data_IF_536804660041
#
_entry.id   IF_536804660041
#
_cell.length_a   1.000
_cell.length_b   1.000
_cell.length_c   1.000
_cell.angle_alpha   90.00
_cell.angle_beta   90.00
_cell.angle_gamma   90.00
#
_symmetry.space_group_name_H-M   'P 1'
#
loop_
_entity.id
_entity.type
_entity.pdbx_description
1 polymer ?
#
# COMPACT_ATOMS: atom_id res chain seq x y z
N UNK A 1 3.77 13.33 11.40
CA UNK A 1 3.68 14.10 10.63
C UNK A 1 2.04 14.81 10.33
N UNK A 2 1.13 14.60 10.80
CA UNK A 2 0.18 15.01 10.96
C UNK A 2 -0.26 15.40 12.31
N UNK A 3 -0.59 14.66 13.61
CA UNK A 3 -0.34 15.38 14.49
C UNK A 3 0.15 16.62 14.97
N UNK A 4 1.30 17.04 13.84
CA UNK A 4 2.15 18.60 14.30
C UNK A 4 1.59 19.36 13.81
N UNK A 5 1.00 19.15 12.34
CA UNK A 5 0.91 20.18 11.44
C UNK A 5 -0.94 20.75 11.97
N UNK A 6 -1.56 19.88 12.49
CA UNK A 6 -2.70 20.49 13.18
C UNK A 6 -2.55 20.88 14.46
N UNK A 7 -1.74 20.83 15.11
CA UNK A 7 -1.18 21.14 16.80
C UNK A 7 -0.73 22.55 16.52
N UNK A 8 -1.03 23.79 16.98
CA UNK A 8 -1.24 25.17 17.01
C UNK A 8 0.05 25.12 17.88
N UNK A 9 0.95 24.47 18.73
CA UNK A 9 2.12 24.54 19.67
C UNK A 9 3.40 24.59 18.38
N UNK A 10 3.06 23.71 17.23
CA UNK A 10 4.27 23.10 16.23
C UNK A 10 4.02 23.51 14.82
N UNK A 11 4.04 25.00 14.41
CA UNK A 11 3.97 25.52 13.17
C UNK A 11 5.31 25.16 12.28
N UNK A 12 5.98 24.79 12.67
CA UNK A 12 7.41 24.98 11.73
C UNK A 12 7.74 23.81 10.66
N UNK A 13 6.58 22.98 10.69
CA UNK A 13 7.18 21.39 10.05
C UNK A 13 6.84 22.22 8.11
N UNK A 14 6.20 23.24 8.18
CA UNK A 14 5.69 23.44 6.66
C UNK A 14 6.85 23.75 5.57
N UNK A 15 7.49 24.14 6.54
CA UNK A 15 8.54 24.74 5.67
C UNK A 15 9.62 23.33 4.46
N UNK A 16 9.77 22.44 5.65
CA UNK A 16 10.30 21.05 5.30
C UNK A 16 9.35 20.35 4.41
N UNK A 17 7.85 20.55 4.70
CA UNK A 17 6.70 20.22 3.48
C UNK A 17 6.95 20.54 2.41
N UNK A 18 7.24 22.12 2.30
CA UNK A 18 6.91 22.95 0.81
C UNK A 18 8.59 22.40 0.15
N UNK A 19 9.39 22.13 0.73
CA UNK A 19 10.79 21.84 0.31
C UNK A 19 11.24 20.39 -0.17
N UNK A 20 10.15 19.82 0.19
CA UNK A 20 10.21 18.59 -0.28
C UNK A 20 9.54 17.97 -1.07
N UNK A 21 8.38 18.71 -1.40
CA UNK A 21 7.43 18.71 -2.59
C UNK A 21 7.92 19.82 -3.98
N UNK A 22 8.60 20.91 -3.57
CA UNK A 22 9.36 21.38 -4.69
C UNK A 22 10.40 20.43 -5.05
N UNK A 23 11.36 19.60 -3.98
CA UNK A 23 12.13 18.51 -5.28
C UNK A 23 11.27 17.66 -5.83
N UNK A 24 10.35 16.99 -5.25
CA UNK A 24 9.71 16.52 -6.22
C UNK A 24 8.83 16.61 -7.51
N UNK A 25 8.75 18.06 -7.56
CA UNK A 25 8.72 18.87 -9.04
C UNK A 25 9.58 18.75 -9.25
N UNK A 26 10.75 19.23 -9.12
CA UNK A 26 11.97 19.37 -9.74
C UNK A 26 12.47 17.94 -10.32
N UNK A 27 12.80 16.82 -9.49
CA UNK A 27 13.21 15.99 -9.77
C UNK A 27 12.28 14.76 -11.16
N UNK A 28 11.12 15.29 -11.11
CA UNK A 28 9.86 14.87 -12.15
C UNK A 28 9.95 15.72 -13.09
N UNK A 29 10.95 17.43 -13.22
CA UNK A 29 10.82 18.05 -14.45
C UNK A 29 9.75 18.47 -14.92
N UNK A 30 9.06 18.72 -13.77
CA UNK A 30 7.19 19.11 -13.73
C UNK A 30 7.24 20.75 -13.06
N UNK A 31 6.67 21.47 -13.44
CA UNK A 31 6.01 22.80 -13.00
C UNK A 31 4.66 22.76 -13.15
N UNK A 32 4.08 22.04 -12.30
CA UNK A 32 2.10 22.90 -12.02
C UNK A 32 1.69 23.95 -11.61
N UNK A 33 0.48 23.97 -12.10
CA UNK A 33 0.12 25.17 -12.02
C UNK A 33 -0.98 24.65 -10.63
N UNK A 34 -0.62 25.24 -9.28
CA UNK A 34 -1.43 25.12 -7.93
C UNK A 34 -2.77 25.52 -7.64
N UNK A 35 -3.27 24.08 -7.26
CA UNK A 35 -4.71 24.58 -6.83
C UNK A 35 -5.24 24.00 -5.55
N UNK A 36 -6.08 24.93 -5.00
CA UNK A 36 -6.33 24.67 -3.50
C UNK A 36 -7.77 24.24 -3.02
N UNK A 37 -8.30 23.35 -2.27
CA UNK A 37 -9.43 23.27 -1.53
C UNK A 37 -9.54 23.58 -0.32
N UNK A 38 -9.68 25.02 0.54
CA UNK A 38 -9.87 25.80 1.07
C UNK A 38 -10.49 25.20 2.24
N UNK A 39 -10.70 24.74 3.28
CA UNK A 39 -11.08 24.83 4.61
C UNK A 39 -9.75 25.03 5.61
N UNK A 40 -10.71 26.51 6.49
CA UNK A 40 -10.08 27.00 7.87
C UNK A 40 -9.06 27.47 8.16
N UNK A 41 -7.88 27.13 7.83
CA UNK A 41 -6.26 27.28 7.91
C UNK A 41 -5.89 27.71 7.01
N UNK A 42 -6.05 27.24 5.40
CA UNK A 42 -4.94 27.30 4.37
C UNK A 42 -4.35 28.66 3.33
N UNK A 43 -5.03 29.70 4.46
CA UNK A 43 -4.80 31.17 3.78
C UNK A 43 -3.38 31.23 3.81
N UNK A 44 -2.77 31.57 5.37
CA UNK A 44 -1.66 31.75 5.08
C UNK A 44 -0.33 31.11 5.11
N UNK A 45 -0.62 29.81 4.60
CA UNK A 45 0.49 28.27 3.84
C UNK A 45 0.61 28.54 2.52
N UNK A 46 -0.34 29.13 1.87
CA UNK A 46 -0.37 29.49 -0.28
C UNK A 46 1.18 30.54 -0.11
N UNK A 47 1.34 30.99 0.93
CA UNK A 47 2.26 32.29 0.55
C UNK A 47 3.91 31.78 0.37
N UNK A 48 4.04 30.63 1.43
CA UNK A 48 4.98 30.44 2.00
C UNK A 48 5.69 29.20 0.68
N UNK A 49 4.61 28.64 0.13
CA UNK A 49 4.89 27.38 -0.86
C UNK A 49 5.04 27.98 -2.06
N UNK A 50 4.33 29.25 -2.24
CA UNK A 50 4.80 29.87 -3.69
C UNK A 50 5.74 30.23 -4.06
N UNK A 51 6.49 30.99 -2.68
CA UNK A 51 7.62 31.47 -2.80
C UNK A 51 8.98 30.83 -3.06
N UNK A 52 8.77 29.63 -2.32
CA UNK A 52 10.01 28.41 -2.10
C UNK A 52 9.89 27.83 -3.71
N UNK A 53 8.77 27.74 -4.35
CA UNK A 53 8.28 27.32 -5.14
C UNK A 53 8.88 28.00 -6.63
N UNK A 54 8.57 29.23 -6.50
CA UNK A 54 8.77 30.27 -7.83
C UNK A 54 10.58 30.72 -7.56
N UNK A 55 11.31 29.96 -6.29
CA UNK A 55 12.50 29.96 -6.36
C UNK A 55 13.40 29.17 -7.27
N UNK A 56 12.86 27.79 -7.20
CA UNK A 56 13.44 26.87 -7.52
C UNK A 56 13.07 26.41 -9.00
N UNK A 57 11.79 27.14 -9.96
CA UNK A 57 11.34 27.33 -10.98
C UNK A 57 13.04 27.75 -12.15
N UNK A 58 13.50 26.50 -13.07
CA UNK A 58 14.26 27.07 -14.02
C UNK A 58 13.83 28.04 -15.05
N UNK A 59 14.82 28.78 -15.72
CA UNK A 59 14.22 29.94 -16.78
C UNK A 59 13.67 29.68 -17.73
N UNK A 60 13.22 28.25 -18.08
CA UNK A 60 13.17 27.67 -19.44
C UNK A 60 12.22 26.72 -19.12
N UNK A 61 11.18 26.83 -17.88
CA UNK A 61 10.47 26.00 -17.54
C UNK A 61 9.09 26.12 -18.18
N UNK A 62 8.95 24.95 -18.68
CA UNK A 62 7.39 25.15 -20.05
C UNK A 62 6.16 24.73 -18.94
N UNK A 63 5.09 25.45 -18.81
CA UNK A 63 4.14 26.05 -18.13
C UNK A 63 3.10 24.13 -18.96
N UNK A 64 3.62 23.36 -17.72
CA UNK A 64 2.91 22.21 -18.50
C UNK A 64 1.49 22.02 -17.63
N UNK A 65 0.58 21.36 -18.75
CA UNK A 65 -0.94 21.36 -18.18
C UNK A 65 -0.87 20.30 -17.12
N UNK A 66 0.20 19.88 -16.08
CA UNK A 66 -0.14 19.60 -15.34
C UNK A 66 -0.07 20.49 -14.15
N UNK A 67 -1.70 19.78 -13.14
CA UNK A 67 -2.05 20.60 -12.13
C UNK A 67 -1.85 20.12 -10.60
N UNK A 68 -1.31 20.01 -9.82
CA UNK A 68 -1.05 20.04 -8.28
C UNK A 68 -2.10 20.29 -7.21
N UNK A 69 -2.82 19.13 -6.70
CA UNK A 69 -3.87 19.80 -5.80
C UNK A 69 -3.56 19.65 -4.48
N UNK A 70 -4.12 21.21 -3.11
CA UNK A 70 -3.42 20.91 -2.46
C UNK A 70 -4.78 20.58 -1.74
N UNK A 71 -5.19 19.71 -0.60
CA UNK A 71 -6.31 19.30 -0.39
C UNK A 71 -5.63 19.06 1.53
N UNK A 72 -6.53 19.46 2.36
CA UNK A 72 -6.45 19.09 3.95
C UNK A 72 -6.76 18.32 4.08
N UNK A 73 -6.71 17.18 5.32
CA UNK A 73 -7.63 16.47 5.51
C UNK A 73 -8.90 16.30 6.13
N UNK A 74 -9.42 18.15 6.54
CA UNK A 74 -10.18 18.83 6.92
C UNK A 74 -11.59 18.24 5.56
N UNK A 75 -11.33 18.06 4.76
CA UNK A 75 -11.74 17.76 3.51
C UNK A 75 -12.79 16.74 3.31
N UNK A 76 -11.86 15.87 4.07
CA UNK A 76 -12.66 14.18 3.91
C UNK A 76 -12.12 13.87 5.27
N UNK A 77 -13.08 13.53 6.55
CA UNK A 77 -12.86 13.08 7.75
C UNK A 77 -13.28 11.98 7.55
N UNK A 78 -13.98 11.04 7.03
CA UNK A 78 -14.78 9.94 6.81
C UNK A 78 -13.49 8.69 6.47
N UNK A 79 -12.81 8.37 5.27
CA UNK A 79 -12.32 7.90 4.41
C UNK A 79 -11.16 7.37 5.51
N UNK A 80 -10.21 7.83 6.26
CA UNK A 80 -8.97 7.80 7.23
C UNK A 80 -9.66 6.97 8.66
N UNK A 81 -11.19 6.95 8.60
CA UNK A 81 -12.06 5.94 9.59
C UNK A 81 -12.58 4.75 9.62
N UNK A 82 -12.60 4.27 7.80
CA UNK A 82 -13.14 3.42 7.56
C UNK A 82 -12.12 2.36 7.47
N UNK A 83 -13.04 1.17 7.78
CA UNK A 83 -12.35 -0.29 7.75
C UNK A 83 -12.59 -0.37 6.35
N UNK A 84 -11.54 -0.39 5.54
CA UNK A 84 -10.97 -0.61 3.96
C UNK A 84 -10.99 -1.82 3.89
N UNK A 85 -11.82 -2.48 2.80
CA UNK A 85 -11.85 -3.79 2.59
C UNK A 85 -10.72 -3.97 1.04
N UNK A 86 -9.96 -3.22 0.91
CA UNK A 86 -8.77 -3.82 -0.60
C UNK A 86 -7.59 -4.35 0.62
N UNK A 87 -6.68 -5.19 -0.12
CA UNK A 87 -5.93 -6.35 0.44
C UNK A 87 -4.90 -5.37 1.28
N UNK A 88 -4.35 -3.86 0.55
CA UNK A 88 -3.40 -3.41 1.12
C UNK A 88 -4.03 -2.17 2.36
N UNK A 89 -5.18 -2.16 2.35
CA UNK A 89 -5.58 -0.83 3.25
C UNK A 89 -6.14 -1.63 4.35
N UNK A 90 -6.69 -2.88 4.03
CA UNK A 90 -7.00 -3.53 5.25
C UNK A 90 -5.74 -4.62 5.97
N UNK A 91 -4.88 -5.02 5.38
CA UNK A 91 -3.66 -5.15 6.46
C UNK A 91 -3.20 -4.41 7.04
N UNK A 92 -2.85 -2.85 6.57
CA UNK A 92 -2.35 -2.07 7.53
C UNK A 92 -3.08 -1.78 8.66
N UNK A 93 -4.09 -2.15 8.26
CA UNK A 93 -5.02 -1.12 9.34
C UNK A 93 -5.51 -2.67 10.88
N UNK A 94 -5.45 -3.71 9.93
CA UNK A 94 -6.20 -4.85 11.04
C UNK A 94 -4.94 -5.78 11.62
N UNK A 95 -3.50 -6.40 11.06
CA UNK A 95 -2.51 -6.86 11.05
C UNK A 95 -0.80 -6.03 12.11
N UNK A 96 -1.07 -4.27 12.02
CA UNK A 96 -0.11 -3.78 13.09
C UNK A 96 1.07 -3.83 12.14
N UNK A 97 1.47 -3.69 10.50
CA UNK A 97 2.15 -3.65 9.81
C UNK A 97 3.41 -2.51 10.14
N UNK A 98 4.80 -2.86 10.49
CA UNK A 98 5.50 -2.12 10.83
C UNK A 98 6.41 -1.72 9.73
N UNK A 99 6.61 -0.21 9.04
CA UNK A 99 7.91 -0.34 7.85
C UNK A 99 7.57 -1.42 6.79
N UNK A 100 6.12 -1.74 6.19
CA UNK A 100 5.82 -2.80 5.33
C UNK A 100 6.44 -4.09 5.57
N UNK A 101 6.50 -4.49 6.92
CA UNK A 101 6.73 -5.79 6.96
C UNK A 101 5.88 -6.77 7.84
N UNK A 102 5.49 -7.51 6.88
CA UNK A 102 4.06 -8.52 7.99
C UNK A 102 5.37 -9.74 8.21
N UNK A 103 4.77 -10.19 9.48
CA UNK A 103 5.53 -11.02 10.41
C UNK A 103 4.36 -12.11 10.64
N UNK A 104 4.45 -13.45 10.41
CA UNK A 104 3.57 -14.51 10.78
C UNK A 104 4.50 -15.69 11.40
N UNK A 105 3.86 -16.30 12.77
CA UNK A 105 4.51 -18.00 12.82
C UNK A 105 3.86 -18.63 12.74
N UNK A 106 4.72 -20.15 12.18
CA UNK A 106 4.31 -21.17 11.61
C UNK A 106 5.44 -21.99 12.42
N UNK A 107 4.71 -23.24 12.78
CA UNK A 107 5.31 -24.35 13.34
C UNK A 107 6.67 -24.03 14.33
N UNK A 108 6.49 -22.65 15.13
CA UNK A 108 7.81 -22.00 16.04
C UNK A 108 8.91 -21.51 15.53
N UNK A 109 8.57 -21.01 14.39
CA UNK A 109 9.33 -19.98 13.58
C UNK A 109 8.84 -18.72 13.13
N UNK A 110 9.26 -17.49 13.14
CA UNK A 110 8.52 -16.62 12.66
C UNK A 110 9.48 -16.38 11.06
N UNK A 111 8.32 -15.91 10.01
CA UNK A 111 8.81 -15.24 8.95
C UNK A 111 8.09 -14.00 8.51
N UNK A 112 8.91 -13.28 8.12
CA UNK A 112 9.14 -12.17 6.93
C UNK A 112 8.40 -12.21 5.77
N UNK A 113 7.71 -10.77 5.43
CA UNK A 113 7.42 -10.97 4.55
C UNK A 113 7.56 -9.37 4.23
N UNK A 114 8.33 -8.56 2.87
CA UNK A 114 8.27 -7.26 2.74
C UNK A 114 6.89 -6.96 1.72
N UNK A 115 6.31 -6.10 1.50
CA UNK A 115 5.27 -5.64 0.78
C UNK A 115 5.56 -4.49 0.10
N UNK A 116 6.32 -4.67 -0.82
CA UNK A 116 7.22 -3.64 -2.18
C UNK A 116 6.47 -3.98 -3.37
N UNK A 117 7.57 -3.17 -4.01
CA UNK A 117 6.93 -3.24 -5.48
C UNK A 117 8.37 -4.29 -6.54
N UNK A 118 8.51 -4.95 -5.25
CA UNK A 118 9.79 -5.94 -6.16
C UNK A 118 9.08 -7.09 -6.18
N UNK A 119 7.83 -7.49 -5.49
CA UNK A 119 7.19 -8.55 -5.26
C UNK A 119 5.68 -8.54 -6.53
N UNK A 120 5.95 -8.98 -7.56
CA UNK A 120 5.03 -9.12 -8.55
C UNK A 120 3.02 -9.48 -8.30
N UNK A 121 3.13 -10.11 -7.25
CA UNK A 121 1.85 -10.72 -6.52
C UNK A 121 1.36 -9.91 -5.57
N UNK A 122 2.33 -8.69 -4.92
CA UNK A 122 1.56 -7.77 -4.26
C UNK A 122 0.90 -7.10 -4.94
N UNK A 123 2.05 -6.35 -5.86
CA UNK A 123 1.56 -5.21 -6.74
C UNK A 123 0.09 -5.55 -7.74
N UNK A 124 0.42 -7.22 -8.10
CA UNK A 124 -1.30 -7.19 -8.67
C UNK A 124 -2.14 -7.27 -7.96
N UNK A 125 -2.40 -7.33 -6.90
CA UNK A 125 -3.14 -8.01 -5.50
C UNK A 125 -3.51 -7.25 -4.45
N UNK A 126 -2.76 -6.27 -3.99
CA UNK A 126 -2.57 -4.79 -3.14
C UNK A 126 -3.75 -4.37 -3.24
N UNK A 127 -4.44 -3.73 -4.07
CA UNK A 127 -5.53 -2.89 -4.74
C UNK A 127 -6.95 -3.63 -5.42
N UNK A 128 -6.99 -5.22 -4.63
CA UNK A 128 -8.44 -5.74 -5.04
C UNK A 128 -8.77 -6.03 -3.95
N UNK A 129 -10.08 -6.26 -3.66
CA UNK A 129 -11.42 -6.69 -2.77
C UNK A 129 -10.85 -7.74 -2.37
N UNK A 130 -10.35 -7.89 -0.83
CA UNK A 130 -10.17 -9.40 0.07
C UNK A 130 -10.68 -10.77 -0.48
N UNK A 131 -11.75 -10.54 -0.47
CA UNK A 131 -12.51 -11.91 -1.26
C UNK A 131 -12.27 -12.26 -2.65
N UNK A 132 -11.54 -11.31 -3.28
CA UNK A 132 -11.11 -11.82 -4.94
C UNK A 132 -9.77 -12.11 -4.94
N UNK A 133 -8.65 -11.97 -3.51
CA UNK A 133 -7.27 -12.06 -3.21
C UNK A 133 -7.04 -13.61 -3.59
N UNK A 134 -7.73 -14.26 -2.59
CA UNK A 134 -7.20 -16.11 -2.44
C UNK A 134 -7.43 -16.42 -3.92
N UNK A 135 -8.04 -16.10 -4.94
CA UNK A 135 -8.23 -16.62 -6.20
C UNK A 135 -7.43 -16.11 -6.84
N UNK A 136 -6.80 -14.73 -7.02
CA UNK A 136 -6.04 -14.28 -7.62
C UNK A 136 -4.45 -15.02 -7.29
N UNK A 137 -4.17 -15.43 -5.90
CA UNK A 137 -2.89 -16.25 -5.58
C UNK A 137 -3.12 -17.30 -6.38
N UNK A 138 -4.18 -18.45 -6.24
CA UNK A 138 -4.57 -19.71 -6.72
C UNK A 138 -4.32 -19.07 -8.21
N UNK A 139 -4.34 -18.40 -8.81
CA UNK A 139 -4.88 -18.33 -10.62
C UNK A 139 -2.90 -18.16 -10.73
N UNK A 140 -2.83 -17.34 -10.20
CA UNK A 140 -0.92 -16.98 -10.05
C UNK A 140 -0.13 -18.03 -9.87
N UNK A 141 -0.66 -19.53 -8.94
CA UNK A 141 -0.18 -20.18 -8.42
C UNK A 141 -0.04 -21.45 -10.08
N UNK A 142 -1.01 -21.64 -10.57
CA UNK A 142 -1.35 -22.32 -11.34
C UNK A 142 -0.48 -22.04 -12.91
N UNK A 143 -0.39 -20.33 -12.73
CA UNK A 143 0.78 -20.27 -14.28
C UNK A 143 2.46 -20.95 -13.71
N UNK A 144 2.51 -21.21 -12.48
CA UNK A 144 3.45 -21.43 -12.03
C UNK A 144 3.91 -22.91 -12.84
N UNK A 145 2.89 -23.68 -12.54
CA UNK A 145 3.01 -25.26 -13.08
C UNK A 145 2.66 -25.93 -14.67
N UNK A 146 3.84 -24.45 -15.12
CA UNK A 146 3.52 -24.86 -16.67
C UNK A 146 4.00 -26.44 -17.40
N UNK A 147 4.59 -27.00 -16.52
CA UNK A 147 4.82 -28.63 -17.04
C UNK A 147 3.47 -29.55 -16.55
N UNK A 148 3.08 -30.26 -17.58
CA UNK A 148 1.76 -30.92 -17.32
C UNK A 148 1.82 -31.69 -16.04
N UNK A 149 2.70 -32.22 -15.26
CA UNK A 149 2.75 -32.59 -14.41
C UNK A 149 2.96 -31.55 -12.96
N UNK A 150 3.65 -30.46 -13.13
CA UNK A 150 2.94 -29.88 -12.51
C UNK A 150 1.41 -28.75 -11.98
N UNK A 151 1.28 -28.75 -12.96
CA UNK A 151 -0.32 -28.45 -13.50
C UNK A 151 -1.36 -28.98 -12.56
N UNK A 152 -1.12 -30.19 -12.91
CA UNK A 152 -2.12 -30.97 -11.73
C UNK A 152 -2.11 -30.69 -10.34
N UNK A 153 -1.09 -30.69 -9.76
CA UNK A 153 -0.57 -30.68 -8.43
C UNK A 153 -0.81 -29.54 -8.28
N UNK A 154 -0.84 -28.27 -8.78
CA UNK A 154 -1.35 -26.88 -7.98
C UNK A 154 -2.60 -26.79 -9.00
N UNK A 155 -3.37 -27.59 -9.42
CA UNK A 155 -4.92 -27.44 -9.64
C UNK A 155 -5.57 -27.59 -8.43
N UNK A 156 -5.42 -28.44 -7.56
CA UNK A 156 -5.95 -28.73 -5.99
C UNK A 156 -5.51 -27.86 -4.96
N UNK A 157 -4.38 -27.05 -5.04
CA UNK A 157 -4.53 -26.42 -3.71
C UNK A 157 -5.49 -25.34 -3.72
N UNK A 158 -5.85 -25.30 -2.78
CA UNK A 158 -7.26 -24.85 -2.21
C UNK A 158 -6.59 -23.77 -0.50
N UNK A 159 -5.70 -24.71 0.05
CA UNK A 159 -4.85 -24.29 1.30
C UNK A 159 -3.75 -24.31 1.29
N UNK A 160 -3.47 -23.29 2.93
CA UNK A 160 -1.58 -23.18 3.15
C UNK A 160 -1.14 -24.51 3.32
N UNK A 161 -2.09 -26.07 3.74
CA UNK A 161 -1.55 -27.37 4.08
C UNK A 161 -1.18 -27.86 2.81
N UNK A 162 -2.00 -27.74 1.38
CA UNK A 162 -1.66 -28.01 0.05
C UNK A 162 -0.54 -27.37 -0.65
N UNK A 163 -0.32 -25.65 -0.01
CA UNK A 163 1.57 -25.61 -0.60
C UNK A 163 1.98 -25.94 0.35
N UNK A 164 2.02 -26.21 1.62
CA UNK A 164 3.32 -27.09 2.12
C UNK A 164 3.22 -28.20 1.51
N UNK A 165 2.43 -29.37 1.38
CA UNK A 165 3.06 -30.52 0.72
C UNK A 165 3.69 -30.15 -1.03
N UNK A 166 2.71 -29.04 -1.88
CA UNK A 166 3.36 -29.02 -2.53
C UNK A 166 4.87 -28.30 -2.88
N UNK A 167 4.96 -27.80 -1.99
CA UNK A 167 6.65 -26.96 -1.34
C UNK A 167 7.61 -28.27 -1.84
N UNK A 168 7.12 -29.79 -0.59
CA UNK A 168 7.82 -30.92 -1.03
C UNK A 168 7.70 -31.76 -2.07
N UNK A 169 6.89 -31.74 -2.80
CA UNK A 169 6.85 -32.46 -4.37
C UNK A 169 7.91 -30.89 -5.23
N UNK A 170 7.73 -30.03 -5.49
CA UNK A 170 8.25 -28.96 -6.24
C UNK A 170 9.77 -28.40 -5.50
N UNK A 171 10.35 -28.99 -5.47
CA UNK A 171 11.58 -28.27 -4.01
C UNK A 171 12.21 -26.96 -5.50
N UNK A 172 12.77 -26.90 -6.60
CA UNK A 172 12.88 -26.33 -7.51
C UNK A 172 12.14 -25.36 -7.69
N UNK A 173 11.15 -25.04 -6.86
CA UNK A 173 10.07 -23.98 -6.85
C UNK A 173 9.89 -23.21 -5.64
N UNK A 174 10.94 -24.16 -4.56
CA UNK A 174 10.38 -23.47 -3.48
C UNK A 174 10.59 -21.93 -2.83
N UNK A 175 11.30 -21.32 -3.36
CA UNK A 175 11.67 -19.65 -2.90
C UNK A 175 10.02 -19.26 -3.80
N UNK A 176 9.85 -19.49 -5.01
CA UNK A 176 8.19 -19.14 -5.27
C UNK A 176 6.91 -19.55 -4.88
N UNK A 177 6.99 -20.74 -3.87
CA UNK A 177 5.87 -21.19 -3.45
C UNK A 177 5.71 -20.95 -2.40
N UNK A 178 6.79 -20.00 -1.44
CA UNK A 178 7.00 -19.54 -0.35
C UNK A 178 6.69 -18.34 0.15
N UNK A 179 6.61 -17.52 -1.12
CA UNK A 179 6.17 -16.67 -1.56
C UNK A 179 4.66 -16.52 -1.30
N UNK A 180 4.43 -17.07 -2.18
CA UNK A 180 2.55 -17.24 -2.18
C UNK A 180 1.79 -18.31 -0.79
N UNK A 181 3.05 -18.92 -0.10
CA UNK A 181 2.40 -19.22 1.46
C UNK A 181 2.38 -17.95 2.24
N UNK A 182 2.95 -17.11 2.45
CA UNK A 182 3.16 -15.69 2.87
C UNK A 182 2.16 -15.26 2.29
N UNK A 183 1.59 -14.62 1.42
CA UNK A 183 0.83 -14.11 1.28
C UNK A 183 -0.51 -14.59 1.34
N UNK A 184 -0.67 -16.15 1.20
CA UNK A 184 -1.74 -16.94 2.29
C UNK A 184 -2.19 -16.46 3.52
N UNK A 185 -1.06 -16.40 4.24
CA UNK A 185 -0.89 -16.24 5.22
C UNK A 185 -1.32 -14.53 6.34
N UNK A 186 -1.03 -13.79 5.14
CA UNK A 186 -1.49 -12.52 5.02
C UNK A 186 -2.76 -12.35 4.84
N UNK A 187 -3.43 -13.05 4.07
CA UNK A 187 -5.02 -12.90 3.56
C UNK A 187 -5.85 -13.78 4.58
N UNK A 188 -5.45 -14.85 5.15
CA UNK A 188 -5.91 -15.70 6.38
C UNK A 188 -6.26 -14.96 7.86
N UNK A 189 -4.85 -14.22 7.95
CA UNK A 189 -4.93 -13.04 8.89
C UNK A 189 -5.62 -12.00 8.79
N UNK A 190 -6.00 -11.10 7.85
CA UNK A 190 -6.71 -10.57 7.85
C UNK A 190 -8.32 -10.72 7.76
N UNK A 191 -8.48 -11.91 7.29
CA UNK A 191 -10.15 -12.67 7.05
C UNK A 191 -10.27 -12.84 8.65
N UNK A 192 -9.54 -13.42 9.95
CA UNK A 192 -9.52 -14.18 10.85
C UNK A 192 -9.86 -12.97 11.84
N UNK A 193 -9.19 -11.44 11.90
CA UNK A 193 -9.58 -10.50 12.08
C UNK A 193 -10.63 -10.24 12.01
N UNK A 194 -10.78 -9.58 10.54
CA UNK A 194 -12.25 -9.36 10.39
C UNK A 194 -13.90 -10.35 10.36
N UNK A 195 -13.63 -11.48 10.84
CA UNK A 195 -14.45 -12.60 11.28
C UNK A 195 -14.66 -12.31 13.00
N UNK A 196 -14.12 -11.79 13.56
CA UNK A 196 -13.40 -11.44 15.07
C UNK A 196 -14.10 -10.24 15.11
N UNK A 197 -15.20 -9.65 14.65
CA UNK A 197 -15.44 -8.74 14.65
C UNK A 197 -15.99 -7.04 14.27
N UNK A 198 -14.73 -7.33 13.14
CA UNK A 198 -14.95 -6.00 12.36
C UNK A 198 -16.00 -6.19 11.14
N UNK A 199 -16.09 -7.56 10.63
CA UNK A 199 -17.42 -7.19 10.17
C UNK A 199 -18.93 -6.62 10.44
N UNK A 200 -18.84 -6.53 11.89
CA UNK A 200 -19.89 -5.96 12.26
C UNK A 200 -20.12 -4.13 12.53
N UNK A 201 -18.55 -3.60 12.30
CA UNK A 201 -18.28 -2.18 11.86
C UNK A 201 -18.76 -2.08 10.65
N UNK A 202 -18.06 -2.95 9.60
CA UNK A 202 -18.43 -2.65 7.84
C UNK A 202 -20.24 -3.22 7.78
N UNK A 203 -21.16 -2.45 8.36
CA UNK A 203 -22.33 -2.33 8.03
C UNK A 203 -22.97 -1.29 7.77
#
# INVERSE_FOLDING_TARGET
MMYSYYNPRKSDDLGIMAEGLATVCATLGEYPTLWYILFFFAHFHRHRYRADFELVKPYNACNCLFKEWFIDRGFDAVTPLLHELTLQAMCQDVLGIENDVYCYETGGKSHELILDENDELWIKTRHKHIADVSQEIVKGLKKLGDTKDASKAVADVKSIKDLSELIKKMPQHQKELNKFTSHFHLVEDCMRKYQNGIDKLCK
#
